data_IF_790600201552
#
_entry.id   IF_790600201552
#
_cell.length_a   1.000
_cell.length_b   1.000
_cell.length_c   1.000
_cell.angle_alpha   90.00
_cell.angle_beta   90.00
_cell.angle_gamma   90.00
#
_symmetry.space_group_name_H-M   'P 1'
#
loop_
_entity.id
_entity.type
_entity.pdbx_description
1 polymer ?
#
# COMPACT_ATOMS: atom_id res chain seq x y z
N UNK A 1 41.10 -35.27 -12.45
CA UNK A 1 41.56 -34.28 -13.24
C UNK A 1 41.59 -33.89 -14.83
N UNK A 2 40.10 -33.17 -14.92
CA UNK A 2 40.04 -32.72 -16.34
C UNK A 2 40.04 -31.22 -16.20
N UNK A 3 40.61 -30.19 -16.94
CA UNK A 3 40.01 -29.20 -17.34
C UNK A 3 39.29 -28.83 -18.37
N UNK A 4 38.01 -28.00 -18.39
CA UNK A 4 37.49 -27.73 -19.60
C UNK A 4 37.40 -25.92 -19.38
N UNK A 5 37.68 -25.05 -20.95
CA UNK A 5 37.59 -23.65 -20.55
C UNK A 5 36.28 -22.96 -20.68
N UNK A 6 36.75 -22.22 -20.07
CA UNK A 6 35.95 -20.44 -19.99
C UNK A 6 35.93 -20.19 -21.61
N UNK A 7 34.50 -20.00 -21.90
CA UNK A 7 35.15 -19.01 -23.40
C UNK A 7 33.28 -17.90 -23.49
N UNK A 8 33.77 -16.70 -23.07
CA UNK A 8 33.28 -15.39 -23.44
C UNK A 8 31.94 -15.89 -24.21
N UNK A 9 30.89 -15.65 -23.91
CA UNK A 9 29.75 -15.10 -24.41
C UNK A 9 29.13 -13.25 -23.54
N UNK A 10 29.32 -12.23 -24.54
CA UNK A 10 29.30 -11.14 -24.33
C UNK A 10 27.65 -10.59 -24.60
N UNK A 11 26.54 -9.80 -23.87
CA UNK A 11 25.28 -9.41 -24.21
C UNK A 11 25.32 -8.59 -25.45
N UNK A 12 23.97 -8.27 -25.91
CA UNK A 12 23.94 -7.73 -27.57
C UNK A 12 23.07 -6.51 -26.53
N UNK A 13 23.55 -5.17 -26.63
CA UNK A 13 23.10 -3.60 -26.95
C UNK A 13 21.53 -3.32 -27.76
N UNK A 14 20.39 -3.29 -27.15
CA UNK A 14 19.23 -3.23 -27.59
C UNK A 14 18.87 -1.50 -27.73
N UNK A 15 19.26 -1.44 -29.30
CA UNK A 15 19.07 0.22 -29.28
C UNK A 15 17.35 0.47 -29.66
N UNK A 16 17.06 1.30 -28.71
CA UNK A 16 15.90 1.71 -28.88
C UNK A 16 15.98 3.49 -29.80
N UNK A 17 15.59 3.30 -30.85
CA UNK A 17 15.28 4.80 -31.91
C UNK A 17 14.36 5.52 -31.64
N UNK A 18 15.14 6.93 -30.93
CA UNK A 18 14.41 8.49 -31.33
C UNK A 18 13.41 8.86 -32.49
N UNK A 19 12.29 8.44 -32.54
CA UNK A 19 12.04 9.33 -33.57
C UNK A 19 11.23 10.68 -33.73
N UNK A 20 11.93 11.48 -33.96
CA UNK A 20 10.92 12.78 -33.55
C UNK A 20 9.61 13.47 -34.09
N UNK A 21 8.92 14.28 -33.34
CA UNK A 21 7.96 14.93 -33.86
C UNK A 21 8.29 16.54 -33.59
N UNK A 22 8.37 17.48 -35.03
CA UNK A 22 8.78 19.04 -35.43
C UNK A 22 6.95 19.20 -36.22
N UNK A 23 6.66 19.89 -35.70
CA UNK A 23 5.33 20.77 -36.67
C UNK A 23 5.02 21.74 -35.47
N UNK A 24 5.70 23.11 -35.81
CA UNK A 24 5.04 24.58 -35.48
C UNK A 24 4.83 24.73 -36.68
N UNK A 25 3.38 25.70 -36.82
CA UNK A 25 2.79 26.89 -37.41
C UNK A 25 2.09 27.61 -36.87
N UNK A 26 2.25 28.86 -36.46
CA UNK A 26 1.73 29.95 -35.77
C UNK A 26 0.68 30.54 -37.04
N UNK A 27 -0.51 30.89 -37.02
CA UNK A 27 -1.35 32.13 -37.77
C UNK A 27 -1.67 33.17 -36.55
N UNK A 28 -1.63 34.11 -36.38
CA UNK A 28 -2.28 35.58 -35.76
C UNK A 28 -3.04 35.95 -36.82
N UNK A 29 -4.47 36.61 -36.56
CA UNK A 29 -5.15 37.27 -36.68
C UNK A 29 -5.92 38.02 -35.68
N UNK A 30 -5.82 39.20 -36.60
CA UNK A 30 -6.42 40.34 -35.38
C UNK A 30 -7.71 40.98 -36.14
N UNK A 31 -8.69 41.16 -35.71
CA UNK A 31 -9.94 42.38 -36.41
C UNK A 31 -11.11 42.00 -35.66
N UNK A 32 -11.15 42.71 -34.79
CA UNK A 32 -11.94 44.67 -34.70
C UNK A 32 -13.73 44.08 -34.83
N UNK A 33 -14.41 44.52 -33.67
CA UNK A 33 -15.78 45.54 -33.33
C UNK A 33 -16.92 45.01 -34.73
N UNK A 34 -18.03 44.67 -33.39
CA UNK A 34 -19.64 44.79 -33.45
C UNK A 34 -20.77 44.57 -32.51
N UNK A 35 -21.12 45.84 -32.05
CA UNK A 35 -22.61 46.29 -31.00
C UNK A 35 -23.51 45.22 -30.63
N UNK A 36 -23.98 45.50 -29.43
CA UNK A 36 -25.16 44.99 -29.01
C UNK A 36 -26.23 44.96 -29.58
N UNK A 37 -27.53 44.74 -29.03
CA UNK A 37 -28.45 44.91 -28.01
C UNK A 37 -28.93 44.16 -26.94
N UNK A 38 -29.73 44.20 -26.03
CA UNK A 38 -29.61 43.24 -24.92
C UNK A 38 -30.86 42.95 -24.83
N UNK A 39 -31.12 41.42 -24.46
CA UNK A 39 -32.38 41.30 -23.74
C UNK A 39 -32.57 40.49 -22.36
N UNK A 40 -33.61 41.58 -21.48
CA UNK A 40 -33.67 41.39 -20.29
C UNK A 40 -34.90 40.40 -20.88
N UNK A 41 -34.50 39.58 -19.80
CA UNK A 41 -35.28 38.58 -19.01
C UNK A 41 -35.26 38.01 -18.06
N UNK A 42 -36.59 38.95 -17.11
CA UNK A 42 -35.79 38.70 -15.37
C UNK A 42 -37.29 37.79 -14.71
N UNK A 43 -36.55 36.53 -14.72
CA UNK A 43 -36.87 35.54 -13.85
C UNK A 43 -36.55 35.64 -12.57
N UNK A 44 -37.85 36.59 -12.05
CA UNK A 44 -38.37 36.25 -10.12
C UNK A 44 -39.02 35.07 -10.42
N UNK A 45 -37.98 33.65 -9.33
CA UNK A 45 -38.49 32.09 -8.89
C UNK A 45 -38.26 33.22 -7.53
N UNK A 46 -39.73 33.06 -6.79
CA UNK A 46 -39.40 32.88 -5.65
C UNK A 46 -39.11 31.19 -4.78
N UNK A 47 -37.89 31.80 -4.85
CA UNK A 47 -37.90 30.57 -3.40
C UNK A 47 -38.25 30.68 -2.20
N UNK A 48 -39.04 29.99 -1.74
CA UNK A 48 -39.19 29.68 -0.24
C UNK A 48 -38.40 29.51 0.66
N UNK A 49 -37.69 30.17 1.39
CA UNK A 49 -36.96 29.62 2.52
C UNK A 49 -37.88 29.13 3.51
N UNK A 50 -37.50 27.70 3.28
CA UNK A 50 -38.15 26.47 3.89
C UNK A 50 -37.96 24.79 3.91
N UNK A 51 -36.64 25.27 3.84
CA UNK A 51 -35.71 23.74 3.62
C UNK A 51 -35.06 23.15 4.82
N UNK A 52 -36.27 23.44 5.84
CA UNK A 52 -35.31 22.85 7.63
C UNK A 52 -34.02 21.99 7.30
N UNK A 53 -32.70 21.79 7.43
CA UNK A 53 -32.31 20.99 8.01
C UNK A 53 -32.58 19.43 7.93
N UNK A 54 -32.72 19.05 6.93
CA UNK A 54 -32.40 17.59 6.80
C UNK A 54 -31.38 17.10 7.04
N UNK A 55 -30.23 16.75 7.91
CA UNK A 55 -29.35 16.18 8.44
C UNK A 55 -29.51 15.10 7.57
N UNK A 56 -28.64 15.12 6.90
CA UNK A 56 -28.71 13.89 5.82
C UNK A 56 -27.88 12.66 6.60
N UNK A 57 -28.49 11.84 7.29
CA UNK A 57 -27.76 10.60 7.27
C UNK A 57 -27.06 10.25 6.48
N UNK A 58 -25.73 9.65 6.80
CA UNK A 58 -24.88 9.04 5.67
C UNK A 58 -25.22 7.93 5.51
N UNK A 59 -25.35 7.68 4.32
CA UNK A 59 -26.18 6.59 3.51
C UNK A 59 -25.47 5.16 3.91
N UNK A 60 -26.01 4.08 4.96
CA UNK A 60 -25.89 3.24 5.11
C UNK A 60 -24.81 2.09 4.32
N UNK A 61 -25.11 2.47 3.13
CA UNK A 61 -24.41 1.94 1.86
C UNK A 61 -22.75 2.77 1.82
N UNK A 62 -22.59 4.31 2.58
CA UNK A 62 -21.30 4.61 2.50
C UNK A 62 -20.44 4.75 3.51
N UNK A 63 -20.65 3.26 4.81
CA UNK A 63 -20.44 3.26 6.23
C UNK A 63 -18.88 2.93 5.95
N UNK A 64 -17.85 3.19 7.13
CA UNK A 64 -16.68 2.52 7.09
C UNK A 64 -17.19 0.71 6.91
N UNK A 65 -18.07 0.71 7.71
CA UNK A 65 -18.34 -1.02 8.26
C UNK A 65 -18.80 -1.84 7.09
N UNK A 66 -20.01 -0.92 6.48
CA UNK A 66 -20.19 -1.48 5.17
C UNK A 66 -19.47 -1.73 3.97
N UNK A 67 -18.23 -0.80 3.50
CA UNK A 67 -17.08 -0.41 2.66
C UNK A 67 -16.06 -1.81 3.20
N UNK A 68 -15.63 -2.13 4.37
CA UNK A 68 -15.01 -2.86 4.55
C UNK A 68 -15.63 -4.23 4.70
N UNK A 69 -16.67 -4.69 4.68
CA UNK A 69 -17.36 -5.74 4.30
C UNK A 69 -17.73 -6.28 2.65
N UNK A 70 -17.54 -4.96 2.38
CA UNK A 70 -18.01 -4.99 1.05
C UNK A 70 -16.34 -5.60 -0.21
N UNK A 71 -15.20 -5.15 0.49
CA UNK A 71 -14.38 -5.06 0.27
C UNK A 71 -13.49 -6.50 0.46
N UNK A 72 -13.76 -7.06 1.86
CA UNK A 72 -13.05 -8.19 2.45
C UNK A 72 -13.98 -9.36 2.12
N UNK A 73 -14.90 -9.04 1.11
CA UNK A 73 -15.52 -10.38 0.53
C UNK A 73 -14.54 -11.04 -0.81
N UNK A 74 -14.01 -10.23 -0.92
CA UNK A 74 -12.68 -11.02 -1.95
C UNK A 74 -11.31 -11.43 -1.37
N UNK A 75 -10.25 -11.81 -1.72
CA UNK A 75 -9.40 -12.20 -1.55
C UNK A 75 -8.42 -11.21 -1.22
N UNK A 76 -7.53 -11.32 0.14
CA UNK A 76 -6.30 -9.80 0.32
C UNK A 76 -5.11 -10.18 -0.69
N UNK A 77 -4.86 -8.86 -1.20
CA UNK A 77 -3.79 -8.87 -2.44
C UNK A 77 -2.77 -9.33 -1.43
N UNK A 78 -2.76 -10.80 -2.81
CA UNK A 78 -1.07 -11.59 -2.24
C UNK A 78 0.20 -11.09 -3.00
N UNK A 79 -0.62 -10.90 -4.76
CA UNK A 79 1.01 -10.64 -5.46
C UNK A 79 -0.06 -9.13 -6.12
N UNK A 80 0.68 -8.69 -6.91
CA UNK A 80 0.39 -7.53 -7.51
C UNK A 80 -0.78 -7.52 -8.71
N UNK A 81 -1.98 -6.69 -7.78
CA UNK A 81 -3.33 -6.86 -8.50
C UNK A 81 -3.42 -6.01 -10.01
N UNK A 82 -3.74 -5.96 -11.05
CA UNK A 82 -3.98 -5.49 -12.53
C UNK A 82 -4.38 -4.42 -12.04
N UNK A 83 -5.43 -3.80 -11.31
CA UNK A 83 -6.36 -2.70 -10.97
C UNK A 83 -7.04 -3.02 -9.70
N UNK A 84 -7.44 -1.67 -9.29
CA UNK A 84 -8.11 -2.14 -7.87
C UNK A 84 -9.66 -2.29 -8.14
N UNK A 85 -10.23 -3.29 -7.14
CA UNK A 85 -11.51 -3.63 -7.61
C UNK A 85 -12.86 -3.07 -7.66
N UNK A 86 -13.12 -1.63 -7.45
CA UNK A 86 -13.79 -0.84 -7.59
C UNK A 86 -13.27 0.32 -7.77
N UNK A 87 -13.00 0.67 -8.43
CA UNK A 87 -12.74 2.12 -9.32
C UNK A 87 -13.46 3.05 -8.31
N UNK A 88 -14.66 3.16 -8.88
CA UNK A 88 -15.77 3.99 -8.33
C UNK A 88 -15.87 4.22 -6.75
N UNK A 89 -15.18 3.22 -6.12
CA UNK A 89 -15.10 3.22 -4.70
C UNK A 89 -14.20 4.12 -4.33
N UNK A 90 -13.18 4.75 -4.76
CA UNK A 90 -11.88 5.38 -4.42
C UNK A 90 -12.48 6.72 -3.88
N UNK A 91 -13.31 7.07 -4.74
CA UNK A 91 -14.14 8.26 -4.11
C UNK A 91 -14.83 8.41 -2.96
N UNK A 92 -15.54 7.16 -2.54
CA UNK A 92 -16.77 6.74 -1.65
C UNK A 92 -15.82 6.54 0.02
N UNK A 93 -14.38 6.13 -0.82
CA UNK A 93 -13.26 5.32 0.53
C UNK A 93 -13.02 6.99 0.99
N UNK A 94 -12.79 8.10 0.47
CA UNK A 94 -11.59 9.07 0.40
C UNK A 94 -13.38 10.19 1.36
N UNK A 95 -14.60 9.84 1.35
CA UNK A 95 -15.58 10.76 1.40
C UNK A 95 -15.75 10.42 2.53
N UNK A 96 -15.30 9.38 3.42
CA UNK A 96 -15.70 9.27 4.61
C UNK A 96 -14.57 9.72 5.79
N UNK A 97 -13.35 10.39 5.29
CA UNK A 97 -12.64 11.31 5.83
C UNK A 97 -12.07 10.66 7.30
N UNK A 98 -11.98 9.29 6.90
CA UNK A 98 -11.22 8.77 8.11
C UNK A 98 -9.75 8.94 8.79
N UNK A 99 -9.52 8.40 9.73
CA UNK A 99 -7.80 8.23 9.54
C UNK A 99 -7.36 7.95 8.38
N UNK A 100 -5.95 8.59 8.02
CA UNK A 100 -5.46 7.94 6.98
C UNK A 100 -5.02 7.11 6.77
N UNK A 101 -4.71 6.56 8.19
CA UNK A 101 -4.11 4.86 8.25
C UNK A 101 -5.49 4.38 7.62
N UNK A 102 -6.28 4.59 8.27
CA UNK A 102 -7.86 3.36 7.71
C UNK A 102 -8.29 3.76 6.80
N UNK A 103 -7.83 5.07 6.07
CA UNK A 103 -8.36 5.11 4.68
C UNK A 103 -7.08 4.64 3.86
N UNK A 104 -6.07 4.56 4.23
CA UNK A 104 -4.72 3.89 3.27
C UNK A 104 -5.55 2.08 3.30
N UNK A 105 -5.81 1.27 5.12
CA UNK A 105 -6.32 0.16 4.74
C UNK A 105 -7.13 -0.07 3.68
N UNK A 106 -8.48 0.67 3.82
CA UNK A 106 -9.60 0.48 2.57
C UNK A 106 -9.03 0.56 1.31
N UNK A 107 -8.28 1.44 0.76
CA UNK A 107 -7.63 1.45 -0.48
C UNK A 107 -6.81 0.38 -0.62
N UNK A 108 -6.19 -0.64 0.28
CA UNK A 108 -5.20 -1.86 0.28
C UNK A 108 -6.20 -3.18 0.05
N UNK A 109 -7.37 -2.66 0.65
CA UNK A 109 -8.43 -3.87 0.50
C UNK A 109 -9.15 -4.06 -0.84
N UNK A 110 -9.18 -2.63 -0.90
CA UNK A 110 -9.80 -2.37 -2.73
C UNK A 110 -8.90 -2.40 -3.80
N UNK A 111 -7.50 -3.26 -3.50
CA UNK A 111 -6.48 -3.32 -4.23
C UNK A 111 -6.23 -2.14 -5.63
N UNK A 112 -6.64 -0.71 -4.87
CA UNK A 112 -5.71 0.81 -4.97
C UNK A 112 -4.39 0.89 -4.35
N UNK A 113 -3.82 0.28 -4.97
CA UNK A 113 -2.51 0.39 -4.55
C UNK A 113 -1.92 2.24 -4.77
N UNK A 114 -1.94 2.42 -5.93
CA UNK A 114 -1.56 4.25 -5.91
C UNK A 114 -2.25 5.18 -4.62
N UNK A 115 -3.30 4.73 -4.34
CA UNK A 115 -4.38 5.86 -3.43
C UNK A 115 -3.35 5.48 -1.92
N UNK A 116 -3.74 3.88 -1.99
CA UNK A 116 -2.56 3.40 -0.92
C UNK A 116 -1.17 4.17 -0.23
N UNK A 117 -0.66 4.24 -1.89
CA UNK A 117 0.77 4.73 -1.41
C UNK A 117 0.87 5.89 -1.24
N UNK A 118 -0.10 6.72 -2.08
CA UNK A 118 -0.13 8.19 -1.95
C UNK A 118 -0.61 8.76 -0.49
N UNK A 119 -1.22 7.68 0.40
CA UNK A 119 -1.12 8.08 1.60
C UNK A 119 -0.15 7.81 2.48
N UNK A 120 0.23 6.85 2.12
CA UNK A 120 1.59 6.32 3.45
C UNK A 120 2.72 6.96 3.79
N UNK A 121 3.10 7.47 1.81
CA UNK A 121 4.21 8.50 1.98
C UNK A 121 4.31 9.57 2.87
N UNK A 122 2.68 10.27 3.21
CA UNK A 122 3.37 10.81 4.54
C UNK A 122 3.07 10.66 5.85
N UNK A 123 3.13 9.43 6.00
CA UNK A 123 3.02 8.54 7.11
C UNK A 123 4.63 7.47 7.73
N UNK A 124 5.54 8.04 6.67
CA UNK A 124 6.91 7.25 6.24
C UNK A 124 7.85 6.97 7.79
N UNK A 125 7.27 7.61 8.92
CA UNK A 125 8.59 8.08 10.45
C UNK A 125 7.63 7.71 11.40
N UNK A 126 8.40 7.77 12.55
CA UNK A 126 7.77 7.79 13.79
C UNK A 126 7.45 9.48 13.93
N UNK A 127 5.82 8.77 14.38
CA UNK A 127 5.68 8.05 15.54
C UNK A 127 4.25 7.53 14.69
N UNK A 128 4.70 7.56 13.83
CA UNK A 128 3.57 6.59 12.32
C UNK A 128 3.72 5.66 12.27
N UNK A 129 4.18 4.87 13.16
CA UNK A 129 4.26 2.84 12.54
C UNK A 129 3.36 2.12 12.40
N UNK A 130 1.71 3.07 12.05
CA UNK A 130 0.96 2.15 11.57
C UNK A 130 1.21 2.15 9.91
N UNK A 131 1.12 3.78 9.31
CA UNK A 131 1.51 4.28 7.97
C UNK A 131 2.82 3.47 8.06
N UNK A 132 3.58 3.68 8.74
CA UNK A 132 5.28 2.78 8.26
C UNK A 132 4.74 1.68 7.76
N UNK A 133 3.84 0.57 8.76
CA UNK A 133 3.48 -0.61 8.25
C UNK A 133 2.67 -1.21 7.37
N UNK A 134 1.84 0.11 6.78
CA UNK A 134 1.57 -0.17 5.64
C UNK A 134 1.81 0.05 4.59
N UNK A 135 3.21 0.76 4.78
CA UNK A 135 3.85 1.00 3.80
C UNK A 135 5.02 -0.30 3.48
N UNK A 136 5.22 -1.05 4.20
CA UNK A 136 6.03 -2.70 4.19
C UNK A 136 5.14 -3.37 3.36
N UNK A 137 3.75 -3.34 4.04
CA UNK A 137 2.69 -4.25 3.42
C UNK A 137 2.58 -4.06 2.01
N UNK A 138 2.30 -2.52 1.38
CA UNK A 138 2.14 -2.43 0.18
C UNK A 138 3.27 -2.83 -0.64
N UNK A 139 4.92 -2.88 -0.06
CA UNK A 139 5.56 -3.35 -1.37
C UNK A 139 5.63 -4.68 -1.27
N UNK A 140 5.26 -5.48 -0.52
CA UNK A 140 5.31 -7.06 -0.51
C UNK A 140 3.86 -7.03 -1.28
N UNK A 141 2.73 -6.74 -1.38
CA UNK A 141 1.99 -7.02 -2.80
C UNK A 141 2.61 -6.44 -3.76
N UNK A 142 3.20 -5.45 -4.36
CA UNK A 142 4.10 -5.17 -5.28
C UNK A 142 5.19 -6.03 -5.35
N UNK A 143 5.83 -7.18 -4.68
CA UNK A 143 6.88 -7.90 -5.68
C UNK A 143 8.36 -7.10 -4.64
N UNK A 144 8.14 -6.06 -4.24
CA UNK A 144 9.59 -5.43 -3.73
C UNK A 144 9.67 -6.20 -2.05
N UNK A 145 10.07 -7.70 -1.93
CA UNK A 145 10.54 -8.29 -1.08
C UNK A 145 11.87 -7.51 -0.15
N UNK A 146 12.57 -6.92 -0.72
CA UNK A 146 13.72 -6.32 0.07
C UNK A 146 13.32 -4.98 0.66
N UNK A 147 12.34 -3.95 -0.30
CA UNK A 147 11.98 -2.70 1.27
C UNK A 147 11.11 -3.15 2.24
N UNK A 148 9.66 -4.21 1.81
CA UNK A 148 8.87 -5.01 2.61
C UNK A 148 9.65 -5.35 3.74
N UNK A 149 11.03 -6.23 3.41
CA UNK A 149 11.64 -6.28 5.25
C UNK A 149 11.94 -5.29 6.04
N UNK A 150 12.76 -4.37 5.10
CA UNK A 150 12.78 -2.98 5.43
C UNK A 150 12.23 -2.63 6.74
N UNK A 151 11.01 -2.52 6.17
CA UNK A 151 9.67 -1.63 6.57
C UNK A 151 9.31 -2.03 7.82
N UNK A 152 9.31 -3.72 7.84
CA UNK A 152 8.74 -4.29 8.77
C UNK A 152 10.12 -4.37 10.08
N UNK A 153 11.39 -4.37 9.57
CA UNK A 153 12.06 -4.01 10.64
C UNK A 153 12.39 -2.66 11.39
N UNK A 154 11.58 -1.83 10.83
CA UNK A 154 12.01 -0.25 11.14
C UNK A 154 10.63 -0.03 12.27
N UNK A 155 9.22 -1.20 11.74
CA UNK A 155 8.23 -1.11 12.90
C UNK A 155 8.12 -2.08 13.69
N UNK A 156 9.44 -3.17 13.96
CA UNK A 156 9.20 -4.20 14.48
C UNK A 156 8.77 -4.16 16.34
N UNK A 157 9.23 -3.19 16.63
CA UNK A 157 9.51 -3.00 18.52
C UNK A 157 8.18 -2.13 18.42
N UNK A 158 7.28 -1.60 17.45
CA UNK A 158 5.93 -1.26 17.81
C UNK A 158 4.97 -1.76 18.05
N UNK A 159 3.89 -1.53 18.74
CA UNK A 159 3.02 -2.91 19.37
C UNK A 159 1.73 -3.22 17.86
N UNK A 160 1.69 -1.95 17.24
CA UNK A 160 1.08 -2.33 15.86
C UNK A 160 1.75 -3.77 15.50
N UNK A 161 2.93 -3.96 14.92
CA UNK A 161 3.32 -4.72 14.42
C UNK A 161 3.27 -6.17 15.37
N UNK A 162 3.59 -5.82 16.34
CA UNK A 162 4.18 -7.01 17.87
C UNK A 162 2.60 -7.52 17.72
N UNK A 163 1.13 -7.01 17.47
CA UNK A 163 0.27 -7.27 17.48
C UNK A 163 -0.42 -8.69 16.93
N UNK A 164 0.22 -8.98 15.45
CA UNK A 164 0.47 -10.39 15.16
C UNK A 164 1.59 -11.03 14.65
N UNK A 165 2.98 -10.45 15.15
CA UNK A 165 3.92 -11.42 14.44
C UNK A 165 4.36 -11.48 16.09
N UNK A 166 3.77 -11.02 17.05
CA UNK A 166 4.53 -11.13 18.46
C UNK A 166 5.94 -10.60 18.66
N UNK A 167 6.21 -10.24 19.93
CA UNK A 167 7.46 -9.70 20.27
C UNK A 167 8.80 -10.66 19.89
N UNK A 168 9.80 -9.55 19.85
CA UNK A 168 11.14 -10.41 19.21
C UNK A 168 11.66 -11.05 20.17
N UNK A 169 11.29 -10.66 21.96
CA UNK A 169 12.07 -11.52 23.10
C UNK A 169 11.26 -12.19 23.30
N UNK A 170 10.28 -12.77 22.89
CA UNK A 170 9.29 -13.87 23.10
C UNK A 170 9.19 -15.24 22.73
N UNK A 171 10.00 -15.94 22.80
CA UNK A 171 10.31 -17.32 22.00
C UNK A 171 8.92 -17.94 22.02
N UNK A 172 8.94 -17.91 23.46
CA UNK A 172 7.30 -18.61 24.06
C UNK A 172 5.95 -18.29 23.68
N UNK A 173 5.87 -17.19 23.48
CA UNK A 173 4.59 -16.87 23.19
C UNK A 173 4.61 -17.44 21.39
N UNK A 174 3.32 -18.41 21.03
CA UNK A 174 2.66 -18.16 20.06
C UNK A 174 2.35 -17.06 19.49
N UNK A 175 3.22 -16.74 18.43
CA UNK A 175 2.34 -15.23 17.45
C UNK A 175 1.17 -15.37 16.82
N UNK A 176 -0.22 -14.77 16.39
CA UNK A 176 -0.59 -15.44 15.55
C UNK A 176 -0.41 -15.75 14.09
N UNK A 177 0.94 -14.54 13.53
CA UNK A 177 1.49 -15.01 12.85
C UNK A 177 1.98 -16.68 12.62
N UNK A 178 2.52 -17.20 13.76
CA UNK A 178 2.95 -18.81 13.88
C UNK A 178 1.76 -19.59 13.63
N UNK A 179 0.86 -19.38 13.89
CA UNK A 179 -0.47 -20.30 14.35
C UNK A 179 -0.92 -19.92 12.55
N UNK A 180 -1.11 -18.83 11.53
CA UNK A 180 -1.10 -19.32 10.41
C UNK A 180 -0.43 -19.51 9.41
N UNK A 181 1.11 -19.53 9.95
CA UNK A 181 1.92 -19.89 8.79
C UNK A 181 2.00 -21.64 9.50
N UNK A 182 1.48 -22.66 9.73
CA UNK A 182 1.09 -23.86 10.70
C UNK A 182 1.38 -24.60 9.74
N UNK A 183 0.81 -24.41 8.36
CA UNK A 183 0.54 -25.12 7.05
C UNK A 183 1.61 -25.43 6.42
N UNK A 184 2.96 -25.01 6.61
CA UNK A 184 4.34 -24.61 6.18
C UNK A 184 5.16 -25.89 7.21
N UNK A 185 5.35 -26.82 5.92
CA UNK A 185 6.64 -27.70 6.68
C UNK A 185 7.47 -27.39 7.51
N UNK A 186 7.69 -27.74 8.45
CA UNK A 186 8.67 -27.67 10.13
C UNK A 186 9.72 -27.44 9.11
N UNK A 187 10.52 -28.10 8.05
CA UNK A 187 11.95 -28.41 7.51
C UNK A 187 11.71 -27.05 6.76
N UNK A 188 10.43 -26.73 6.18
CA UNK A 188 10.55 -25.24 5.04
C UNK A 188 10.45 -24.24 6.17
N UNK A 189 10.23 -24.16 6.79
CA UNK A 189 9.72 -23.07 8.46
C UNK A 189 11.39 -22.47 8.51
N UNK A 190 11.94 -23.38 9.04
CA UNK A 190 13.46 -23.18 9.76
C UNK A 190 14.11 -22.97 8.20
N UNK A 191 14.15 -23.42 6.78
CA UNK A 191 15.03 -23.15 6.25
C UNK A 191 14.66 -21.19 6.09
N UNK A 192 13.00 -20.70 6.15
CA UNK A 192 12.97 -19.51 5.45
C UNK A 192 13.15 -18.42 6.61
N UNK A 193 13.02 -19.03 8.07
CA UNK A 193 13.52 -18.00 8.90
C UNK A 193 14.67 -17.55 9.01
N UNK A 194 15.63 -18.69 8.71
CA UNK A 194 17.48 -18.46 8.80
C UNK A 194 17.91 -16.70 8.51
N UNK A 195 18.23 -16.36 9.33
CA UNK A 195 18.76 -14.49 9.05
C UNK A 195 19.71 -14.85 8.17
N UNK A 196 19.96 -15.78 7.51
CA UNK A 196 21.16 -15.59 6.41
C UNK A 196 22.03 -14.55 5.64
N UNK A 197 23.02 -14.30 6.29
CA UNK A 197 23.82 -12.83 6.18
C UNK A 197 23.70 -12.62 3.99
N UNK A 198 22.65 -12.34 4.09
CA UNK A 198 22.53 -10.92 2.73
C UNK A 198 23.26 -9.93 3.80
N UNK A 199 24.43 -9.31 3.08
CA UNK A 199 25.24 -8.42 3.91
C UNK A 199 24.46 -7.18 3.36
N UNK A 200 23.95 -6.53 4.30
CA UNK A 200 23.58 -4.81 3.90
C UNK A 200 21.76 -5.06 4.13
N UNK A 201 21.19 -6.75 4.11
CA UNK A 201 19.48 -6.84 3.95
C UNK A 201 18.84 -6.05 5.26
N UNK A 202 18.29 -5.13 5.54
CA UNK A 202 17.92 -4.74 7.22
C UNK A 202 16.49 -5.89 7.48
N UNK A 203 16.29 -7.02 8.48
CA UNK A 203 15.49 -7.80 8.73
C UNK A 203 14.78 -7.68 9.79
N UNK A 204 13.54 -7.55 10.20
CA UNK A 204 12.73 -7.78 11.21
C UNK A 204 13.09 -9.11 12.02
N UNK A 205 13.60 -8.60 13.35
CA UNK A 205 13.97 -9.86 14.37
C UNK A 205 12.94 -11.30 14.48
N UNK A 206 11.75 -10.82 14.28
CA UNK A 206 10.56 -11.76 14.27
C UNK A 206 10.40 -12.93 12.69
N UNK A 207 10.61 -14.34 13.13
CA UNK A 207 11.13 -14.96 12.17
C UNK A 207 9.48 -15.36 11.30
N UNK A 208 8.54 -15.33 11.54
CA UNK A 208 6.90 -15.52 11.06
C UNK A 208 6.92 -14.34 10.08
N UNK A 209 7.42 -13.13 10.36
CA UNK A 209 7.61 -12.33 9.16
C UNK A 209 8.18 -12.64 8.00
N UNK A 210 9.70 -12.77 8.20
CA UNK A 210 10.64 -13.58 7.55
C UNK A 210 10.06 -14.98 6.39
N UNK A 211 9.36 -15.55 7.38
CA UNK A 211 8.88 -17.02 6.66
C UNK A 211 7.98 -16.27 5.90
N UNK A 212 6.98 -15.58 5.92
CA UNK A 212 5.78 -15.60 5.09
C UNK A 212 6.13 -14.61 3.95
N UNK A 213 7.05 -13.37 4.07
CA UNK A 213 7.32 -13.04 2.64
C UNK A 213 8.53 -13.38 2.38
N UNK A 214 9.37 -14.56 2.61
CA UNK A 214 10.29 -15.58 1.62
C UNK A 214 9.18 -16.46 0.87
N UNK A 215 8.27 -16.89 1.73
CA UNK A 215 7.06 -17.93 1.40
C UNK A 215 6.22 -17.36 0.01
N UNK A 216 5.93 -15.87 -0.02
CA UNK A 216 5.32 -14.97 -1.06
C UNK A 216 6.86 -15.20 -1.93
N UNK A 217 7.90 -14.53 -2.04
CA UNK A 217 8.80 -14.73 -2.66
C UNK A 217 9.12 -15.78 -3.61
N UNK A 218 8.50 -16.93 -2.78
CA UNK A 218 8.74 -18.41 -3.54
C UNK A 218 7.79 -18.41 -4.35
N UNK A 219 6.54 -18.73 -3.95
CA UNK A 219 5.46 -18.28 -4.43
C UNK A 219 5.78 -17.83 -5.96
N UNK A 220 5.93 -16.40 -6.08
CA UNK A 220 5.59 -15.08 -7.16
C UNK A 220 6.95 -15.19 -7.96
N UNK A 221 7.80 -16.77 -7.77
CA UNK A 221 8.82 -16.97 -8.94
C UNK A 221 8.62 -17.99 -8.59
N UNK A 222 7.54 -18.87 -8.73
CA UNK A 222 7.52 -20.53 -9.09
C UNK A 222 7.23 -20.35 -10.64
N UNK A 223 7.77 -21.10 -11.56
CA UNK A 223 7.13 -21.54 -12.88
C UNK A 223 6.56 -21.97 -13.44
N UNK A 224 5.64 -22.71 -12.31
CA UNK A 224 4.42 -23.36 -12.91
C UNK A 224 3.13 -23.51 -11.64
N UNK A 225 1.94 -22.68 -12.72
CA UNK A 225 0.60 -22.45 -11.74
C UNK A 225 -0.32 -23.94 -11.71
N UNK A 226 0.38 -24.87 -11.13
CA UNK A 226 -0.66 -26.09 -10.63
C UNK A 226 -1.68 -25.88 -9.68
N UNK A 227 -2.06 -27.03 -9.61
CA UNK A 227 -2.86 -27.30 -8.26
C UNK A 227 -2.35 -26.52 -7.40
N UNK A 228 -1.11 -27.75 -6.78
CA UNK A 228 -0.35 -27.37 -5.80
C UNK A 228 0.13 -25.93 -5.49
N UNK A 229 0.39 -25.03 -7.02
CA UNK A 229 0.78 -23.82 -6.68
C UNK A 229 -0.49 -23.01 -5.89
N UNK A 230 -1.74 -23.05 -6.63
CA UNK A 230 -3.04 -23.22 -6.33
C UNK A 230 -3.70 -22.91 -4.80
N UNK A 231 -3.15 -24.39 -4.08
CA UNK A 231 -3.34 -24.41 -2.79
C UNK A 231 -2.26 -23.90 -1.97
N UNK A 232 -1.31 -23.28 -2.05
CA UNK A 232 -0.41 -22.82 -1.48
C UNK A 232 -0.68 -21.01 -1.66
N UNK A 233 -1.13 -20.81 -2.90
CA UNK A 233 -1.44 -19.27 -2.84
C UNK A 233 -2.79 -18.93 -2.31
N UNK A 234 -3.65 -19.61 -2.30
CA UNK A 234 -4.87 -19.67 -1.22
C UNK A 234 -4.56 -19.93 0.54
N UNK A 235 -3.83 -20.46 0.76
CA UNK A 235 -3.11 -20.88 1.95
C UNK A 235 -2.04 -19.13 2.52
N UNK A 236 -1.48 -18.57 1.69
CA UNK A 236 -0.81 -17.56 1.97
C UNK A 236 -1.94 -16.29 1.77
N UNK A 237 -2.81 -16.39 1.03
CA UNK A 237 -4.04 -15.15 0.86
C UNK A 237 -4.30 -15.25 2.47
N UNK A 238 -4.61 -16.50 3.02
CA UNK A 238 -5.45 -16.08 4.28
C UNK A 238 -4.64 -15.59 5.04
N UNK A 239 -3.40 -16.23 5.30
CA UNK A 239 -2.15 -15.03 6.19
C UNK A 239 -2.03 -13.77 5.90
N UNK A 240 -1.98 -13.13 4.81
CA UNK A 240 -2.19 -11.92 4.35
C UNK A 240 -3.76 -11.34 4.71
N UNK A 241 -5.17 -11.71 4.31
CA UNK A 241 -5.91 -11.41 5.18
C UNK A 241 -6.08 -11.26 6.71
N UNK A 242 -5.49 -12.28 7.14
CA UNK A 242 -6.00 -12.20 8.90
C UNK A 242 -4.45 -11.24 9.23
N UNK A 243 -3.42 -11.04 8.35
CA UNK A 243 -2.80 -9.55 9.23
C UNK A 243 -3.35 -8.24 8.74
N UNK A 244 -4.02 -7.67 7.43
CA UNK A 244 -4.27 -7.27 7.41
C UNK A 244 -5.99 -6.73 8.21
N UNK A 245 -6.38 -8.25 9.21
CA UNK A 245 -7.50 -7.63 9.50
C UNK A 245 -7.30 -7.50 11.27
N UNK A 246 -5.86 -8.15 11.38
CA UNK A 246 -5.05 -7.43 12.78
C UNK A 246 -4.79 -5.92 12.84
N UNK A 247 -4.30 -5.78 12.01
CA UNK A 247 -3.57 -4.34 11.71
C UNK A 247 -5.19 -3.58 11.51
N UNK A 248 -5.70 -4.17 10.36
CA UNK A 248 -7.27 -3.10 10.70
C UNK A 248 -8.10 -2.73 11.50
N UNK A 249 -8.27 -3.92 12.98
CA UNK A 249 -8.75 -3.80 13.93
C UNK A 249 -7.78 -2.79 15.08
N UNK A 250 -6.89 -3.11 14.82
CA UNK A 250 -5.85 -2.48 15.87
C UNK A 250 -5.90 -0.68 15.65
N UNK A 251 -6.07 -0.63 14.22
CA UNK A 251 -6.19 1.06 13.84
C UNK A 251 -7.72 1.42 14.16
N UNK A 252 -8.89 0.51 14.00
CA UNK A 252 -10.13 0.76 14.71
C UNK A 252 -10.21 0.85 16.19
N UNK A 253 -9.26 0.07 16.87
CA UNK A 253 -9.50 0.43 18.32
C UNK A 253 -9.10 1.44 18.77
N UNK A 254 -7.89 1.78 17.90
CA UNK A 254 -6.87 2.99 18.18
C UNK A 254 -7.58 4.56 17.82
N UNK A 255 -7.91 4.79 16.22
CA UNK A 255 -8.53 5.67 16.04
C UNK A 255 -9.80 5.93 15.78
N UNK A 256 -10.66 4.87 16.03
CA UNK A 256 -11.94 4.83 15.74
C UNK A 256 -12.27 5.01 14.25
N UNK A 257 -13.56 4.44 13.93
CA UNK A 257 -14.23 4.98 12.16
C UNK A 257 -15.01 6.19 12.34
N UNK A 258 -15.16 7.20 13.21
CA UNK A 258 -16.08 7.90 12.95
C UNK A 258 -15.15 9.16 12.16
N UNK A 259 -15.58 9.59 11.47
CA UNK A 259 -15.46 11.09 10.39
C UNK A 259 -14.25 11.81 11.49
N UNK A 260 -13.33 12.13 10.81
CA UNK A 260 -11.97 12.66 11.54
C UNK A 260 -11.56 14.28 10.86
N UNK A 261 -12.42 15.33 11.21
CA UNK A 261 -12.46 16.73 10.87
C UNK A 261 -11.03 17.36 10.65
N UNK A 262 -10.04 16.36 11.48
CA UNK A 262 -8.93 17.02 11.00
C UNK A 262 -8.07 16.13 11.54
N UNK A 263 -7.38 16.01 10.80
CA UNK A 263 -6.15 15.03 10.47
C UNK A 263 -4.53 15.39 10.11
N UNK A 264 -4.33 16.54 10.52
CA UNK A 264 -3.26 17.30 10.47
C UNK A 264 -2.12 16.54 11.14
N UNK A 265 -2.81 15.60 12.62
CA UNK A 265 -1.61 15.41 13.36
C UNK A 265 -1.53 13.68 13.21
N UNK A 266 -2.51 13.27 12.22
CA UNK A 266 -1.88 11.89 12.15
C UNK A 266 -0.77 12.04 10.51
N UNK A 267 -0.49 12.73 10.24
CA UNK A 267 0.71 12.80 9.25
C UNK A 267 2.25 13.23 10.43
N UNK A 268 3.42 12.26 9.84
CA UNK A 268 4.40 13.27 10.20
C UNK A 268 4.78 14.25 10.36
N UNK A 269 5.07 14.99 10.67
CA UNK A 269 4.95 16.32 11.38
C UNK A 269 6.19 16.96 10.15
N UNK A 270 6.13 17.63 9.54
CA UNK A 270 7.29 17.81 8.58
C UNK A 270 8.00 18.69 9.07
N UNK A 271 8.71 18.44 10.13
CA UNK A 271 10.22 19.37 10.25
C UNK A 271 11.06 19.08 9.51
N UNK A 272 12.19 20.27 9.11
CA UNK A 272 12.91 20.02 8.08
C UNK A 272 13.79 18.72 8.50
N UNK A 273 13.93 18.18 9.29
CA UNK A 273 14.70 16.91 9.84
C UNK A 273 13.97 15.71 8.83
N UNK A 274 12.65 15.70 8.97
CA UNK A 274 11.73 14.47 8.60
C UNK A 274 11.27 14.97 7.18
N UNK A 275 11.49 16.00 6.63
CA UNK A 275 11.25 15.92 5.07
C UNK A 275 12.83 15.88 4.30
N UNK A 276 13.55 16.19 4.66
CA UNK A 276 15.17 15.66 4.83
C UNK A 276 15.79 14.21 4.37
N UNK A 277 14.77 13.93 5.60
CA UNK A 277 14.92 11.97 5.83
C UNK A 277 14.00 11.63 4.18
N UNK A 278 12.94 12.01 4.26
CA UNK A 278 12.04 11.63 3.09
C UNK A 278 12.00 11.97 1.72
N UNK A 279 12.96 12.93 1.68
CA UNK A 279 13.87 13.59 0.20
C UNK A 279 15.44 12.42 -0.01
N UNK A 280 15.84 12.21 1.11
CA UNK A 280 17.02 11.61 0.64
C UNK A 280 16.74 10.40 0.39
N UNK A 281 15.42 9.65 0.98
CA UNK A 281 15.16 8.33 0.53
C UNK A 281 14.53 8.23 -0.54
N UNK A 282 13.84 9.58 -1.22
CA UNK A 282 12.98 9.64 -2.67
C UNK A 282 14.21 10.31 -3.76
N UNK A 283 15.02 10.95 -3.23
CA UNK A 283 15.68 11.53 -4.36
C UNK A 283 17.19 11.22 -4.42
N UNK A 284 18.03 10.77 -3.26
CA UNK A 284 19.26 11.37 -2.60
C UNK A 284 20.03 9.93 -2.93
N UNK A 285 19.17 8.50 -3.26
CA UNK A 285 20.16 7.49 -2.97
C UNK A 285 20.89 7.04 -2.10
N UNK A 286 21.07 7.64 -1.13
CA UNK A 286 21.83 7.30 0.46
C UNK A 286 20.12 6.89 1.57
N UNK A 287 20.03 5.31 1.16
CA UNK A 287 18.89 4.79 1.86
C UNK A 287 19.23 3.59 0.95
N UNK A 288 18.95 2.41 1.95
CA UNK A 288 19.02 1.16 1.87
C UNK A 288 17.63 0.81 0.62
N UNK A 289 16.59 1.92 0.41
CA UNK A 289 15.35 1.52 -0.17
C UNK A 289 15.44 2.47 -1.70
N UNK A 290 15.58 1.68 -2.66
CA UNK A 290 15.51 1.97 -3.96
C UNK A 290 13.71 1.93 -4.56
N UNK A 291 13.20 3.49 -4.35
CA UNK A 291 11.96 3.40 -5.16
C UNK A 291 12.11 3.90 -6.60
#
# INVERSE_FOLDING_TARGET
MTVVNFSRYRPQAIRLSLKACKSLSAHVAVANLGRCPPFYASFHTTIHPALHKLKTMPDPESSFTSILKKLTAHPAPLLPPPNALYTSMTASIASLQLHPTLEALLHLYNHDLPSAHFLVRHMQAAPAYEGMYIHGLLHRIEGDYSNCLAWYADVASSEVFQSFYGRSEDETTHSPAEEHLSFLPSSERQSLSSPAKVEDEKLPPQSAARIFIRAIKALHSAPNKNDDYKSREASLEKVSAAEMQALTKWCVDRFGTEKLEDASGAWAVSDEHTREIGQKMVSGGEGYRKF
#
